data_IF_832957045600
#
_entry.id   IF_832957045600
#
_cell.length_a   1.000
_cell.length_b   1.000
_cell.length_c   1.000
_cell.angle_alpha   90.00
_cell.angle_beta   90.00
_cell.angle_gamma   90.00
#
_symmetry.space_group_name_H-M   'P 1'
#
loop_
_entity.id
_entity.type
_entity.pdbx_description
1 polymer ?
#
# COMPACT_ATOMS: atom_id res chain seq x y z
N UNK A 1 15.80 3.14 3.98
CA UNK A 1 14.97 2.48 4.99
C UNK A 1 15.82 1.04 5.04
N UNK A 2 16.16 0.32 5.81
CA UNK A 2 16.32 -1.04 5.83
C UNK A 2 14.77 -2.27 6.12
N UNK A 3 14.80 -2.72 4.88
CA UNK A 3 13.61 -3.47 4.55
C UNK A 3 12.67 -3.93 5.51
N UNK A 4 13.67 -4.79 6.67
CA UNK A 4 13.75 -5.58 8.08
C UNK A 4 12.70 -4.57 8.85
N UNK A 5 12.84 -3.19 8.83
CA UNK A 5 12.14 -2.84 9.84
C UNK A 5 10.47 -2.26 9.29
N UNK A 6 10.23 -2.69 8.15
CA UNK A 6 9.16 -2.41 7.65
C UNK A 6 8.09 -3.17 7.72
N UNK A 7 6.83 -2.66 8.01
CA UNK A 7 5.33 -3.65 8.21
C UNK A 7 5.50 -3.86 7.11
N UNK A 8 4.58 -5.62 7.16
CA UNK A 8 3.81 -6.15 5.86
C UNK A 8 2.69 -6.27 5.84
N UNK A 9 2.05 -5.88 5.05
CA UNK A 9 0.88 -5.64 4.36
C UNK A 9 0.12 -6.44 3.73
N UNK A 10 -1.18 -7.06 3.64
CA UNK A 10 -1.68 -7.46 2.58
C UNK A 10 -2.08 -6.87 2.13
N UNK A 11 -2.36 -6.78 0.47
CA UNK A 11 -3.22 -5.94 -0.43
C UNK A 11 -4.23 -6.70 -1.44
N UNK A 12 -5.35 -6.44 -0.98
CA UNK A 12 -6.44 -7.08 -1.24
C UNK A 12 -7.06 -6.25 -2.93
N UNK A 13 -7.01 -7.16 -3.67
CA UNK A 13 -7.84 -7.21 -5.34
C UNK A 13 -9.28 -6.49 -4.77
N UNK A 14 -10.16 -6.25 -6.01
CA UNK A 14 -11.86 -5.63 -6.12
C UNK A 14 -12.33 -6.92 -5.54
N UNK A 15 -12.30 -8.02 -5.15
CA UNK A 15 -13.13 -9.32 -5.05
C UNK A 15 -12.73 -9.57 -3.61
N UNK A 16 -12.08 -8.64 -2.66
CA UNK A 16 -11.64 -8.93 -1.81
C UNK A 16 -10.98 -10.30 -1.19
N UNK A 17 -9.88 -10.41 -2.19
CA UNK A 17 -9.13 -11.51 -1.80
C UNK A 17 -7.73 -11.08 -2.12
N UNK A 18 -6.87 -11.83 -1.14
CA UNK A 18 -5.19 -11.25 -1.04
C UNK A 18 -4.45 -11.56 -2.46
N UNK A 19 -4.00 -10.11 -3.04
CA UNK A 19 -3.17 -10.37 -4.42
C UNK A 19 -1.68 -10.35 -3.96
N UNK A 20 -1.36 -9.36 -3.29
CA UNK A 20 0.16 -10.02 -2.70
C UNK A 20 0.28 -9.21 -1.61
N UNK A 21 1.82 -9.73 -0.98
CA UNK A 21 2.41 -8.85 0.35
C UNK A 21 3.19 -8.30 -0.09
N UNK A 22 3.09 -7.04 0.83
CA UNK A 22 4.04 -6.17 0.51
C UNK A 22 4.51 -5.50 1.38
N UNK A 23 5.34 -4.19 1.46
CA UNK A 23 6.06 -3.70 2.79
C UNK A 23 5.31 -2.44 3.25
N UNK A 24 4.79 -1.93 4.05
CA UNK A 24 4.52 -0.49 4.44
C UNK A 24 5.65 0.68 4.35
N UNK A 25 5.83 1.73 3.63
CA UNK A 25 6.59 2.53 4.08
C UNK A 25 5.48 3.91 4.24
N UNK A 26 4.76 4.72 4.02
CA UNK A 26 4.21 5.77 4.13
C UNK A 26 2.95 5.98 3.47
N UNK A 27 2.13 7.03 4.28
CA UNK A 27 0.70 7.59 4.09
C UNK A 27 0.87 8.66 2.70
N UNK A 28 0.55 8.44 1.52
CA UNK A 28 0.35 9.40 0.66
C UNK A 28 -1.06 9.77 0.65
N UNK A 29 -1.43 11.11 -0.04
CA UNK A 29 -2.65 12.07 -0.29
C UNK A 29 -2.28 11.86 -1.74
N UNK A 30 -3.19 11.36 -2.62
CA UNK A 30 -3.26 11.56 -3.64
C UNK A 30 -4.46 12.70 -4.11
N UNK A 31 -4.32 13.78 -4.69
CA UNK A 31 -5.11 14.66 -4.52
C UNK A 31 -5.45 15.23 -5.97
N UNK A 32 -6.33 14.80 -6.40
CA UNK A 32 -6.76 15.09 -7.70
C UNK A 32 -7.07 16.51 -7.94
N UNK A 33 -6.88 16.95 -9.76
CA UNK A 33 -7.17 17.97 -9.99
C UNK A 33 -8.58 19.05 -9.80
N UNK A 34 -9.54 18.03 -9.46
CA UNK A 34 -10.89 17.96 -8.99
C UNK A 34 -10.89 18.29 -7.54
N UNK A 35 -10.31 18.46 -6.69
CA UNK A 35 -10.63 18.32 -5.12
C UNK A 35 -10.35 17.23 -4.44
N UNK A 36 -10.98 16.03 -5.55
CA UNK A 36 -10.79 14.65 -4.65
C UNK A 36 -9.37 14.41 -4.44
N UNK A 37 -9.72 13.96 -2.95
CA UNK A 37 -8.24 13.34 -2.19
C UNK A 37 -9.15 11.98 -2.14
N UNK A 38 -7.93 10.93 -2.27
CA UNK A 38 -7.96 9.48 -1.75
C UNK A 38 -6.58 9.26 -0.95
N UNK A 39 -6.79 8.53 0.49
CA UNK A 39 -5.61 8.56 0.71
C UNK A 39 -5.24 7.15 0.16
N UNK A 40 -3.78 6.86 0.28
CA UNK A 40 -3.30 6.11 -0.08
C UNK A 40 -2.03 5.04 0.71
N UNK A 41 -1.48 4.17 0.58
CA UNK A 41 -0.37 3.89 0.83
C UNK A 41 0.51 3.73 -0.36
N UNK A 42 2.10 3.96 0.39
CA UNK A 42 2.92 3.39 -0.45
C UNK A 42 3.41 2.26 -0.53
N UNK A 43 4.05 1.24 -0.70
CA UNK A 43 4.33 -0.04 -0.89
C UNK A 43 5.38 -0.22 -1.35
N UNK A 44 6.61 -1.48 -1.18
CA UNK A 44 7.06 -1.85 -1.50
C UNK A 44 6.99 -3.30 -1.98
N UNK A 45 7.65 -4.22 -2.73
CA UNK A 45 7.00 -5.25 -3.38
C UNK A 45 8.65 -5.81 -3.16
N UNK A 46 8.86 -7.56 -2.67
CA UNK A 46 9.78 -8.22 -2.55
C UNK A 46 10.85 -7.90 -3.41
N UNK A 47 10.80 -7.69 -4.96
CA UNK A 47 11.17 -7.36 -5.86
C UNK A 47 11.67 -5.80 -6.13
N UNK A 48 11.69 -5.39 -5.22
CA UNK A 48 12.20 -3.70 -5.15
C UNK A 48 11.00 -2.87 -5.66
N UNK A 49 10.18 -3.36 -6.26
CA UNK A 49 8.97 -2.30 -7.08
C UNK A 49 8.50 -1.77 -6.03
N UNK A 50 7.70 -0.35 -6.37
CA UNK A 50 7.22 0.51 -5.47
C UNK A 50 5.72 0.47 -5.90
N UNK A 51 4.71 -0.04 -5.32
CA UNK A 51 2.80 0.14 -5.27
C UNK A 51 2.59 1.07 -4.51
N UNK A 52 1.23 1.90 -5.35
CA UNK A 52 0.47 2.77 -4.56
C UNK A 52 -0.52 2.22 -4.17
N UNK A 53 -1.52 2.05 -3.31
CA UNK A 53 -3.11 1.52 -3.59
C UNK A 53 -3.58 2.24 -2.35
N UNK A 54 -5.21 2.44 -2.48
CA UNK A 54 -6.02 2.35 -1.13
C UNK A 54 -5.93 2.36 0.09
N UNK A 55 -5.62 2.70 1.06
CA UNK A 55 -5.83 2.30 2.26
C UNK A 55 -6.91 1.47 2.95
N UNK A 56 -7.82 1.60 1.66
CA UNK A 56 -9.53 0.39 2.01
C UNK A 56 -8.42 -0.82 1.85
N UNK A 57 -7.45 -1.05 1.04
CA UNK A 57 -7.22 -2.27 0.09
C UNK A 57 -6.18 -2.81 0.96
N UNK A 58 -5.74 -2.56 2.06
CA UNK A 58 -4.48 -3.11 3.10
C UNK A 58 -5.14 -3.67 4.25
N UNK A 59 -4.31 -4.41 4.65
CA UNK A 59 -4.71 -5.35 6.26
C UNK A 59 -2.78 -5.31 6.65
N UNK A 60 -2.47 -4.59 7.80
CA UNK A 60 -1.18 -4.95 8.43
C UNK A 60 -1.32 -6.07 9.18
N UNK A 61 -0.54 -7.10 8.34
CA UNK A 61 0.21 -8.22 9.43
C UNK A 61 0.87 -8.40 10.06
N UNK A 62 0.96 -9.41 11.46
CA UNK A 62 1.93 -9.23 12.32
C UNK A 62 3.35 -9.70 12.15
#
# INVERSE_FOLDING_TARGET
MNRDNLRKVEVFNNKDQVECIAYFHEFYKDTHWNGQSTPCALLELENGEMLMVSLGKIRFIS
#
